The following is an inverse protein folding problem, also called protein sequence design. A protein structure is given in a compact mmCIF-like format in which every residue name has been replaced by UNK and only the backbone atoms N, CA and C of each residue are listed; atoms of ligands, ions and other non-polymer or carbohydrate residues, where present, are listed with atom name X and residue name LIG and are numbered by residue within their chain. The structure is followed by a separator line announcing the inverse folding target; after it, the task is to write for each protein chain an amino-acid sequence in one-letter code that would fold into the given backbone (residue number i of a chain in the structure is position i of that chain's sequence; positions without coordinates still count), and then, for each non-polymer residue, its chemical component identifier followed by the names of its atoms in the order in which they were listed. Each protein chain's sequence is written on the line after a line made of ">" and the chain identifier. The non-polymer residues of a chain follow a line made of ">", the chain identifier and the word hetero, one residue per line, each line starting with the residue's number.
data_IF_438079415307
#
_entry.id   IF_438079415307
#
_cell.length_a   1.000
_cell.length_b   1.000
_cell.length_c   1.000
_cell.angle_alpha   90.00
_cell.angle_beta   90.00
_cell.angle_gamma   90.00
#
_symmetry.space_group_name_H-M   'P 1'
#
loop_
_entity.id
_entity.type
_entity.pdbx_description
1 polymer ?
#
# COMPACT_ATOMS: atom_id res chain seq x y z
N UNK A 1 37.60 -9.68 -65.99
CA UNK A 1 38.49 -9.67 -65.07
C UNK A 1 38.62 -8.66 -64.71
N UNK A 2 38.02 -8.64 -63.47
CA UNK A 2 38.47 -7.64 -62.11
C UNK A 2 39.54 -6.95 -62.11
N UNK A 3 39.74 -6.05 -61.91
CA UNK A 3 41.56 -5.35 -61.90
C UNK A 3 41.82 -5.02 -60.40
N UNK A 4 43.27 -5.39 -60.45
CA UNK A 4 43.55 -4.96 -58.65
C UNK A 4 42.79 -4.44 -58.22
N UNK A 5 42.84 -2.89 -58.53
CA UNK A 5 42.79 -1.88 -58.55
C UNK A 5 41.42 -2.02 -57.94
N UNK A 6 40.14 -2.55 -58.40
CA UNK A 6 38.94 -2.81 -58.31
C UNK A 6 38.64 -3.40 -56.89
N UNK A 7 39.82 -4.54 -56.71
CA UNK A 7 39.64 -4.93 -55.41
C UNK A 7 40.00 -4.30 -54.42
N UNK A 8 40.89 -3.40 -54.33
CA UNK A 8 41.59 -2.63 -52.99
C UNK A 8 40.26 -1.55 -53.12
N UNK A 9 40.13 -1.10 -53.47
CA UNK A 9 38.64 0.36 -53.43
C UNK A 9 37.42 -0.01 -53.24
N UNK A 10 37.34 -1.79 -52.99
CA UNK A 10 35.94 -2.47 -52.77
C UNK A 10 35.72 -2.59 -51.23
N UNK A 11 37.51 -2.89 -50.88
CA UNK A 11 38.11 -3.20 -49.55
C UNK A 11 37.94 -2.00 -48.94
N UNK A 12 38.43 -1.12 -49.47
CA UNK A 12 38.36 0.38 -48.86
C UNK A 12 36.67 0.72 -48.34
N UNK A 13 35.91 0.84 -49.38
CA UNK A 13 34.58 0.73 -49.21
C UNK A 13 34.02 -0.09 -48.23
N UNK A 14 33.98 -1.15 -48.05
CA UNK A 14 33.69 -2.50 -47.58
C UNK A 14 33.77 -1.73 -45.71
N UNK A 15 35.09 -1.71 -45.83
CA UNK A 15 36.12 -0.92 -44.01
C UNK A 15 35.72 -0.17 -43.53
N UNK A 16 34.96 1.07 -44.20
CA UNK A 16 34.52 2.52 -44.09
C UNK A 16 32.90 1.87 -43.69
N UNK A 17 32.38 1.14 -44.64
CA UNK A 17 30.91 0.41 -43.98
C UNK A 17 30.93 -0.07 -42.58
N UNK A 18 31.58 -0.78 -42.19
CA UNK A 18 31.61 -1.45 -41.45
C UNK A 18 32.29 -0.67 -40.44
N UNK A 19 33.30 0.07 -40.39
CA UNK A 19 33.15 1.12 -39.47
C UNK A 19 32.20 2.04 -38.60
N UNK A 20 31.35 2.44 -40.22
CA UNK A 20 30.07 3.80 -39.65
C UNK A 20 29.41 2.76 -38.93
N UNK A 21 28.83 1.75 -39.59
CA UNK A 21 27.65 0.45 -38.76
C UNK A 21 27.81 0.35 -37.26
N UNK A 22 29.63 0.40 -36.94
CA UNK A 22 30.18 -0.53 -35.88
C UNK A 22 30.01 1.38 -34.43
N UNK A 23 30.04 2.21 -35.61
CA UNK A 23 29.80 3.73 -34.48
C UNK A 23 28.72 3.77 -34.15
N UNK A 24 28.03 3.71 -35.12
CA UNK A 24 26.16 3.84 -34.49
C UNK A 24 25.99 2.45 -34.11
N UNK A 25 26.50 1.31 -33.86
CA UNK A 25 26.03 0.14 -32.99
C UNK A 25 26.16 1.21 -31.66
N UNK A 26 27.03 1.17 -31.33
CA UNK A 26 27.84 1.93 -30.16
C UNK A 26 27.12 3.15 -29.94
N UNK A 27 27.07 4.27 -30.77
CA UNK A 27 27.05 5.67 -30.66
C UNK A 27 25.41 6.03 -30.11
N UNK A 28 24.47 4.76 -30.40
CA UNK A 28 22.95 5.32 -30.45
C UNK A 28 22.73 4.93 -28.75
N UNK A 29 23.40 3.67 -28.54
CA UNK A 29 23.13 3.58 -27.15
C UNK A 29 23.90 4.34 -25.87
N UNK A 30 24.63 4.82 -26.12
CA UNK A 30 25.81 5.99 -25.53
C UNK A 30 24.78 6.96 -25.67
N UNK A 31 24.49 7.56 -26.64
CA UNK A 31 23.50 8.86 -26.63
C UNK A 31 22.64 8.93 -26.24
N UNK A 32 21.58 7.03 -26.02
CA UNK A 32 20.21 7.26 -25.20
C UNK A 32 20.42 7.16 -23.65
N UNK A 33 21.78 6.47 -23.47
CA UNK A 33 22.24 6.56 -22.24
C UNK A 33 22.29 7.98 -21.35
N UNK A 34 23.33 8.65 -22.37
CA UNK A 34 23.61 9.84 -21.81
C UNK A 34 22.11 11.09 -21.56
N UNK A 35 21.33 10.83 -22.21
CA UNK A 35 19.84 11.66 -22.56
C UNK A 35 18.97 11.26 -21.05
N UNK A 36 19.43 9.65 -20.96
CA UNK A 36 18.84 8.96 -19.68
C UNK A 36 19.21 9.69 -18.23
N UNK A 37 20.93 9.88 -18.29
CA UNK A 37 21.38 10.43 -17.42
C UNK A 37 21.14 12.22 -17.03
N UNK A 38 21.33 12.61 -18.11
CA UNK A 38 20.49 14.29 -18.45
C UNK A 38 19.13 14.43 -17.82
N UNK A 39 18.39 13.26 -17.82
CA UNK A 39 16.97 13.43 -17.34
C UNK A 39 16.97 13.08 -15.86
N UNK A 40 17.64 12.20 -15.73
CA UNK A 40 18.12 11.74 -14.37
C UNK A 40 18.04 12.84 -13.28
N UNK A 41 19.30 13.59 -13.78
CA UNK A 41 20.27 14.69 -13.01
C UNK A 41 19.14 15.83 -13.18
N UNK A 42 18.08 16.39 -14.28
CA UNK A 42 17.41 17.58 -14.45
C UNK A 42 16.44 17.23 -14.04
N UNK A 43 15.69 16.42 -13.34
CA UNK A 43 14.75 15.77 -12.67
C UNK A 43 14.66 15.87 -11.15
N UNK A 44 16.12 15.79 -10.76
CA UNK A 44 16.39 15.88 -9.72
C UNK A 44 16.05 14.82 -8.82
N UNK A 45 15.92 13.20 -9.91
CA UNK A 45 15.18 12.11 -9.59
C UNK A 45 15.92 11.48 -8.22
N UNK A 46 17.13 11.93 -7.68
CA UNK A 46 18.31 11.57 -6.12
C UNK A 46 17.24 12.29 -5.23
N UNK A 47 16.91 14.28 -5.57
CA UNK A 47 16.48 14.23 -4.37
C UNK A 47 15.09 13.86 -4.04
N UNK A 48 14.50 12.91 -5.03
CA UNK A 48 13.22 12.75 -4.71
C UNK A 48 13.35 11.59 -3.89
N UNK A 49 14.10 10.83 -3.50
CA UNK A 49 14.63 10.07 -2.73
C UNK A 49 14.69 10.54 -1.20
N UNK A 50 15.21 11.75 -0.83
CA UNK A 50 14.82 12.45 0.27
C UNK A 50 12.92 12.67 0.55
N UNK A 51 12.39 12.65 -0.19
CA UNK A 51 10.36 12.71 -0.19
C UNK A 51 10.17 10.89 -0.29
N UNK A 52 10.78 10.25 -0.88
CA UNK A 52 10.48 8.89 -0.63
C UNK A 52 10.68 7.87 1.01
N UNK A 53 9.17 8.35 1.68
CA UNK A 53 9.39 7.96 2.86
C UNK A 53 8.94 6.13 2.64
N UNK A 54 9.93 5.28 3.04
CA UNK A 54 9.96 3.90 2.50
C UNK A 54 8.12 3.59 3.60
N UNK A 55 7.51 4.22 4.18
CA UNK A 55 6.73 4.27 5.02
C UNK A 55 5.35 4.64 4.07
N UNK A 56 5.65 5.47 3.20
CA UNK A 56 4.62 5.89 2.15
C UNK A 56 4.27 4.90 0.81
N UNK A 57 5.75 4.04 0.50
CA UNK A 57 5.79 3.26 -0.50
C UNK A 57 5.30 2.17 -0.13
N UNK A 58 5.84 1.74 1.62
CA UNK A 58 4.87 0.30 1.82
C UNK A 58 3.58 0.70 1.81
N UNK A 59 2.86 1.74 2.67
CA UNK A 59 1.13 1.97 2.08
C UNK A 59 0.75 2.14 0.66
N UNK A 60 1.53 2.43 -0.40
CA UNK A 60 0.99 2.87 -1.68
C UNK A 60 0.94 1.04 -2.27
N UNK A 61 1.80 0.23 -1.73
CA UNK A 61 2.21 -1.11 -2.58
C UNK A 61 1.02 -1.73 -1.85
N UNK A 62 0.92 -1.61 -0.64
CA UNK A 62 -0.21 -2.35 0.50
C UNK A 62 -1.45 -1.81 0.26
N UNK A 63 -1.31 -0.44 -0.73
CA UNK A 63 -2.89 0.25 -1.14
C UNK A 63 -3.37 -0.71 -2.13
N UNK A 64 -2.09 -1.24 -2.77
CA UNK A 64 -2.57 -1.35 -4.68
C UNK A 64 -2.63 -3.34 -4.35
N UNK A 65 -2.66 -3.98 -3.18
CA UNK A 65 -2.80 -5.47 -3.52
C UNK A 65 -3.25 -5.53 -1.88
N UNK A 66 -3.74 -5.10 -1.46
CA UNK A 66 -4.67 -5.18 -0.02
C UNK A 66 -6.10 -5.38 -0.61
N UNK A 67 -6.58 -5.97 -0.03
CA UNK A 67 -8.22 -6.17 0.06
C UNK A 67 -8.74 -5.11 1.58
N UNK A 68 -9.70 -4.02 1.62
CA UNK A 68 -9.69 -3.07 2.15
C UNK A 68 -10.66 -3.57 3.15
N UNK A 69 -9.95 -4.25 4.43
CA UNK A 69 -11.53 -4.40 4.90
C UNK A 69 -11.56 -3.44 6.03
N UNK A 70 -12.62 -2.97 6.01
CA UNK A 70 -12.84 -1.32 7.05
C UNK A 70 -14.18 -2.21 7.92
N UNK A 71 -13.93 -1.26 9.39
CA UNK A 71 -14.89 -1.15 10.21
C UNK A 71 -15.73 -0.24 10.17
N UNK A 72 -17.17 -0.39 10.03
CA UNK A 72 -17.68 1.52 10.51
C UNK A 72 -18.82 1.45 11.22
N UNK A 73 -18.41 2.40 11.93
CA UNK A 73 -19.58 2.58 12.77
C UNK A 73 -20.73 4.06 12.13
N UNK A 74 -22.13 3.65 12.28
CA UNK A 74 -22.74 5.09 12.33
C UNK A 74 -23.03 5.48 13.64
N UNK A 75 -21.89 6.42 14.00
CA UNK A 75 -22.17 7.22 14.81
C UNK A 75 -23.40 7.98 15.49
N UNK A 76 -24.69 7.67 14.83
CA UNK A 76 -26.04 8.71 15.12
C UNK A 76 -26.75 6.89 15.81
N UNK A 77 -26.61 6.00 15.07
CA UNK A 77 -26.64 4.88 15.18
C UNK A 77 -26.43 3.47 16.15
N UNK A 78 -24.85 3.97 16.32
CA UNK A 78 -24.19 2.80 17.08
C UNK A 78 -24.09 1.87 15.84
N UNK A 79 -24.84 1.68 15.20
CA UNK A 79 -24.17 0.37 14.34
C UNK A 79 -22.91 0.38 13.57
N UNK A 80 -22.69 -1.01 13.75
CA UNK A 80 -21.32 -1.29 13.35
C UNK A 80 -21.30 -2.57 11.80
N UNK A 81 -20.88 -2.10 10.82
CA UNK A 81 -20.76 -2.20 9.49
C UNK A 81 -19.26 -3.02 9.10
N UNK A 82 -18.93 -4.05 8.62
CA UNK A 82 -17.76 -4.52 8.14
C UNK A 82 -17.63 -4.94 6.77
N UNK A 83 -16.93 -4.25 6.11
CA UNK A 83 -17.10 -4.28 4.89
C UNK A 83 -15.62 -4.54 4.16
N UNK A 84 -15.56 -5.41 3.13
CA UNK A 84 -14.48 -6.07 2.43
C UNK A 84 -14.71 -5.25 0.80
N UNK A 85 -13.37 -3.94 0.67
CA UNK A 85 -13.17 -3.92 -0.50
C UNK A 85 -12.51 -4.57 -1.60
N UNK A 86 -12.19 -4.38 -2.97
CA UNK A 86 -11.64 -4.91 -3.59
C UNK A 86 -12.51 -6.09 -4.85
N UNK A 87 -11.75 -7.28 -4.98
CA UNK A 87 -12.36 -8.16 -5.89
C UNK A 87 -13.25 -9.01 -5.60
N UNK A 88 -13.31 -9.21 -3.96
CA UNK A 88 -14.18 -10.11 -3.50
C UNK A 88 -15.26 -9.30 -2.51
N UNK A 89 -15.83 -8.26 -3.36
CA UNK A 89 -16.45 -7.03 -2.53
C UNK A 89 -17.55 -7.84 -2.04
N UNK A 90 -17.69 -7.21 -0.67
CA UNK A 90 -18.83 -8.05 -0.03
C UNK A 90 -18.78 -7.24 1.56
N UNK A 91 -20.07 -7.90 2.49
CA UNK A 91 -19.88 -7.60 3.78
C UNK A 91 -20.18 -8.64 5.02
N UNK A 92 -19.69 -8.85 5.90
CA UNK A 92 -19.85 -9.58 6.94
C UNK A 92 -21.23 -9.52 7.21
N UNK A 93 -21.76 -10.29 7.73
CA UNK A 93 -23.23 -11.08 8.19
C UNK A 93 -23.65 -9.85 9.28
N UNK A 94 -24.97 -9.36 9.56
CA UNK A 94 -24.78 -9.14 10.93
C UNK A 94 -24.51 -9.88 12.44
N UNK A 95 -23.63 -9.54 12.90
CA UNK A 95 -23.04 -9.92 14.42
C UNK A 95 -21.37 -11.06 13.82
N UNK A 96 -21.38 -10.92 12.69
CA UNK A 96 -20.26 -11.46 11.84
C UNK A 96 -19.11 -10.97 11.85
N UNK A 97 -17.60 -11.08 12.53
CA UNK A 97 -16.85 -10.30 12.24
C UNK A 97 -15.50 -10.77 12.15
N UNK A 98 -14.67 -10.53 11.28
CA UNK A 98 -13.23 -11.54 11.46
C UNK A 98 -12.40 -11.39 12.71
N UNK A 99 -11.82 -11.92 12.99
CA UNK A 99 -10.44 -12.49 14.33
C UNK A 99 -10.22 -11.68 14.76
N UNK A 100 -10.04 -10.49 14.16
CA UNK A 100 -9.36 -9.21 14.75
C UNK A 100 -10.39 -8.34 14.95
N UNK A 101 -11.64 -8.47 15.16
CA UNK A 101 -12.55 -7.72 15.08
C UNK A 101 -13.46 -8.15 16.11
N UNK A 102 -13.92 -7.99 17.58
CA UNK A 102 -14.39 -8.41 18.76
C UNK A 102 -15.80 -7.53 19.16
N UNK A 103 -17.32 -7.84 18.43
CA UNK A 103 -18.41 -7.21 18.54
C UNK A 103 -18.80 -7.49 20.03
N UNK A 104 -19.60 -6.53 20.33
CA UNK A 104 -19.95 -6.64 22.15
C UNK A 104 -20.75 -4.97 22.70
N UNK A 105 -20.68 -4.99 23.45
CA UNK A 105 -21.56 -3.52 24.25
C UNK A 105 -19.97 -2.66 24.03
N UNK A 106 -19.07 -2.77 23.97
CA UNK A 106 -18.02 -2.28 23.67
C UNK A 106 -17.15 -3.09 22.33
N UNK A 107 -17.03 -2.70 20.99
CA UNK A 107 -16.70 -3.25 20.20
C UNK A 107 -14.94 -2.99 20.35
N UNK A 108 -14.33 -4.48 20.22
CA UNK A 108 -12.97 -3.47 20.07
C UNK A 108 -12.02 -4.24 18.51
N UNK A 109 -11.32 -3.65 18.09
CA UNK A 109 -10.72 -3.36 16.90
C UNK A 109 -9.25 -3.81 16.86
N UNK A 110 -8.46 -4.86 16.49
CA UNK A 110 -6.98 -5.45 16.95
C UNK A 110 -6.50 -5.05 15.64
N UNK A 111 -5.50 -4.10 15.59
CA UNK A 111 -4.59 -3.27 14.02
C UNK A 111 -3.38 -4.59 14.40
N UNK A 112 -3.12 -4.89 15.09
CA UNK A 112 -1.96 -5.05 15.36
C UNK A 112 -0.91 -4.78 15.70
N UNK A 113 0.13 -5.57 16.62
CA UNK A 113 1.21 -4.58 17.23
C UNK A 113 1.21 -3.74 18.30
N UNK A 114 -0.07 -3.98 19.04
CA UNK A 114 -0.55 -3.42 20.38
C UNK A 114 -1.32 -2.11 19.98
N UNK A 115 -1.46 -2.12 18.53
CA UNK A 115 -2.73 -1.00 18.46
C UNK A 115 -4.03 -1.61 18.16
N UNK A 116 -5.05 -1.22 19.21
CA UNK A 116 -6.00 -1.29 19.89
C UNK A 116 -7.25 -0.45 19.45
N UNK A 117 -8.57 -0.36 19.07
CA UNK A 117 -9.32 0.72 18.95
C UNK A 117 -10.81 0.23 19.46
N UNK A 118 -11.07 0.60 20.51
CA UNK A 118 -12.12 0.63 20.94
C UNK A 118 -13.69 1.33 20.95
N UNK A 119 -14.54 0.98 20.68
CA UNK A 119 -15.92 1.54 20.15
C UNK A 119 -16.78 1.65 21.75
N UNK A 120 -16.54 2.83 22.12
CA UNK A 120 -17.77 2.24 23.21
C UNK A 120 -19.34 3.52 23.06
N UNK A 121 -19.89 3.49 23.75
CA UNK A 121 -21.28 3.66 23.20
C UNK A 121 -21.43 5.24 22.43
N UNK A 122 -20.88 6.19 22.73
CA UNK A 122 -20.88 7.79 21.46
C UNK A 122 -19.37 8.00 21.45
N UNK A 123 -18.14 7.03 22.31
CA UNK A 123 -17.07 7.86 21.85
C UNK A 123 -15.65 6.65 20.97
N UNK A 124 -14.82 6.86 20.40
CA UNK A 124 -13.85 5.91 20.54
C UNK A 124 -12.42 6.32 20.43
N UNK A 125 -11.94 5.35 21.64
CA UNK A 125 -10.55 5.36 21.98
C UNK A 125 -9.98 4.71 21.35
N UNK A 126 -8.37 5.07 20.63
CA UNK A 126 -7.58 4.39 20.26
C UNK A 126 -5.65 4.69 20.89
N UNK A 127 -5.83 3.14 21.17
CA UNK A 127 -4.36 2.63 21.98
C UNK A 127 -3.16 2.37 21.03
N UNK A 128 -2.30 4.00 21.20
CA UNK A 128 -1.18 3.60 20.05
C UNK A 128 -0.04 3.32 20.92
N UNK A 129 0.61 1.76 20.35
CA UNK A 129 2.01 1.47 21.62
C UNK A 129 2.98 2.86 21.55
N UNK A 130 3.64 3.12 22.57
CA UNK A 130 4.77 4.30 22.64
C UNK A 130 3.96 5.92 23.03
N UNK A 131 2.54 6.18 22.33
CA UNK A 131 2.21 7.19 22.34
C UNK A 131 1.24 7.58 23.38
N UNK A 132 0.26 6.55 23.36
CA UNK A 132 -0.90 6.51 24.46
C UNK A 132 -2.38 6.15 24.03
N UNK A 133 -3.48 6.61 24.66
CA UNK A 133 -4.84 6.34 24.20
C UNK A 133 -4.91 8.13 23.66
N UNK A 134 -5.24 8.36 22.38
CA UNK A 134 -6.57 9.00 21.81
C UNK A 134 -7.79 8.57 22.10
N UNK A 135 -8.47 9.78 22.88
CA UNK A 135 -10.15 9.80 22.74
C UNK A 135 -10.47 10.62 21.78
N UNK A 136 -11.95 10.10 21.17
CA UNK A 136 -12.89 11.06 20.01
C UNK A 136 -14.03 10.93 19.93
N UNK A 137 -14.39 11.92 20.58
CA UNK A 137 -16.21 11.93 20.74
C UNK A 137 -16.97 12.95 19.85
N UNK A 138 -17.93 11.48 19.02
CA UNK A 138 -18.63 12.54 16.93
C UNK A 138 -19.97 13.22 17.75
N UNK A 139 -19.28 14.31 18.04
CA UNK A 139 -20.67 15.54 18.63
C UNK A 139 -21.38 16.60 17.78
N UNK A 140 -22.58 17.29 18.11
CA UNK A 140 -23.23 17.87 16.95
C UNK A 140 -22.65 19.06 16.64
N UNK A 141 -21.75 19.47 17.21
CA UNK A 141 -20.89 20.59 16.62
C UNK A 141 -19.46 20.39 16.29
N UNK A 142 -19.04 19.29 15.62
CA UNK A 142 -17.88 18.23 15.22
C UNK A 142 -17.47 17.29 16.06
N UNK A 143 -15.91 17.11 16.14
CA UNK A 143 -15.31 15.98 17.08
C UNK A 143 -14.72 16.70 17.91
N UNK A 144 -15.06 16.21 19.24
CA UNK A 144 -13.86 16.55 20.14
C UNK A 144 -13.04 15.58 20.33
N UNK A 145 -12.11 15.63 20.63
CA UNK A 145 -10.69 14.58 20.24
C UNK A 145 -10.01 14.84 22.07
N UNK A 146 -9.31 14.17 22.80
CA UNK A 146 -7.92 14.69 23.75
C UNK A 146 -6.93 13.92 23.61
N UNK A 147 -5.79 14.07 23.39
CA UNK A 147 -4.55 13.47 23.50
C UNK A 147 -3.76 13.19 24.91
N UNK A 148 -2.96 12.65 24.58
CA UNK A 148 -1.38 12.26 25.34
C UNK A 148 -0.72 14.15 25.81
N UNK A 149 -0.44 14.54 26.69
CA UNK A 149 0.55 15.11 27.07
C UNK A 149 1.54 15.61 25.85
N UNK A 150 1.54 16.99 24.80
CA UNK A 150 2.73 17.27 24.08
C UNK A 150 1.97 17.68 22.88
N UNK A 151 3.11 18.12 21.64
CA UNK A 151 2.85 18.57 20.41
C UNK A 151 2.18 17.20 19.84
N UNK A 152 1.32 17.83 19.29
CA UNK A 152 0.48 17.03 18.56
C UNK A 152 1.31 16.48 16.86
N UNK A 153 1.35 14.88 16.69
CA UNK A 153 2.15 14.46 16.05
C UNK A 153 1.99 14.64 14.61
N UNK A 154 2.70 14.75 13.25
CA UNK A 154 1.91 14.79 12.09
C UNK A 154 1.25 13.64 11.59
N UNK A 155 1.10 12.58 12.23
CA UNK A 155 0.26 11.38 11.69
C UNK A 155 -1.10 11.49 12.48
N UNK A 156 -1.28 12.34 13.05
CA UNK A 156 -2.65 13.06 13.66
C UNK A 156 -2.96 14.36 12.70
N UNK A 157 -4.23 14.50 12.10
CA UNK A 157 -4.96 15.29 11.33
C UNK A 157 -6.11 15.48 11.96
N UNK A 158 -6.42 16.70 12.83
CA UNK A 158 -7.20 17.24 13.35
C UNK A 158 -8.09 18.15 12.65
N UNK A 159 -8.97 18.44 12.69
CA UNK A 159 -9.99 19.49 12.21
C UNK A 159 -11.56 19.65 13.12
N UNK A 160 -12.26 20.70 13.10
CA UNK A 160 -13.25 21.14 13.88
C UNK A 160 -14.49 19.79 13.65
N UNK A 161 -14.35 19.25 11.90
CA UNK A 161 -15.08 18.15 11.30
C UNK A 161 -14.74 16.45 11.40
N UNK A 162 -13.43 16.45 11.91
CA UNK A 162 -13.04 15.08 11.82
C UNK A 162 -11.14 15.18 12.43
N UNK A 163 -11.23 13.63 12.82
CA UNK A 163 -10.00 13.74 13.28
C UNK A 163 -9.54 12.41 12.42
N UNK A 164 -8.26 11.74 12.08
CA UNK A 164 -7.79 11.20 11.24
C UNK A 164 -6.69 10.94 11.94
N UNK A 165 -6.18 9.44 12.26
CA UNK A 165 -4.92 9.36 12.75
C UNK A 165 -4.56 7.95 12.07
N UNK A 166 -3.35 8.46 11.46
CA UNK A 166 -2.81 6.93 10.69
C UNK A 166 -1.77 7.17 10.90
N UNK A 167 -1.57 5.50 11.75
CA UNK A 167 -0.23 4.65 11.95
C UNK A 167 -0.03 4.06 11.13
N UNK A 168 1.33 3.22 11.10
CA UNK A 168 1.78 2.07 10.46
C UNK A 168 0.88 0.51 10.28
N UNK A 169 0.31 0.47 11.35
CA UNK A 169 -1.37 -0.56 11.57
C UNK A 169 -2.36 -0.11 11.32
N UNK A 170 -2.41 0.88 10.73
CA UNK A 170 -4.06 0.84 10.07
C UNK A 170 -4.59 2.55 9.94
N UNK A 171 -5.66 2.62 9.56
CA UNK A 171 -5.70 4.64 9.95
C UNK A 171 -7.14 4.20 10.36
N UNK A 172 -7.27 5.25 11.44
CA UNK A 172 -8.88 5.70 12.15
C UNK A 172 -9.25 6.89 11.37
N UNK A 173 -10.27 7.85 11.03
CA UNK A 173 -11.36 8.49 10.80
C UNK A 173 -12.46 8.78 11.77
N UNK A 174 -13.00 9.76 12.01
CA UNK A 174 -13.77 9.96 12.64
C UNK A 174 -14.01 11.39 12.78
N UNK A 175 -16.04 11.08 11.94
CA UNK A 175 -16.33 12.63 12.08
C UNK A 175 -17.99 12.75 12.57
N UNK A 176 -18.48 13.68 12.46
CA UNK A 176 -19.85 13.49 12.86
C UNK A 176 -20.99 12.44 12.97
N UNK A 177 -20.66 11.66 11.67
CA UNK A 177 -21.89 11.09 11.40
C UNK A 177 -21.31 9.60 11.12
N UNK A 178 -19.78 8.86 10.60
CA UNK A 178 -19.51 8.32 10.69
C UNK A 178 -17.72 8.08 11.25
N UNK A 179 -17.50 6.83 11.95
CA UNK A 179 -16.32 6.34 12.28
C UNK A 179 -15.83 5.22 11.57
N UNK A 180 -14.95 5.59 10.58
CA UNK A 180 -13.99 4.06 10.08
C UNK A 180 -12.49 3.64 10.70
N UNK A 181 -12.09 2.35 10.63
CA UNK A 181 -11.32 2.01 10.56
C UNK A 181 -10.68 1.22 9.83
N UNK A 182 -9.28 1.11 9.40
CA UNK A 182 -9.10 0.40 7.95
C UNK A 182 -7.69 -0.19 9.36
N UNK A 183 -7.52 -1.46 8.79
CA UNK A 183 -6.45 -2.48 9.23
C UNK A 183 -5.51 -2.56 8.17
N UNK A 184 -4.40 -2.33 8.00
CA UNK A 184 -3.33 -2.44 7.01
C UNK A 184 -2.70 -3.93 7.45
N UNK A 185 -2.36 -4.41 6.37
CA UNK A 185 -1.95 -5.63 6.56
C UNK A 185 -0.76 -5.79 5.17
N UNK A 186 0.37 -6.95 5.77
CA UNK A 186 1.56 -6.86 5.44
C UNK A 186 1.83 -8.30 5.08
N UNK A 187 3.22 -7.98 4.46
CA UNK A 187 3.83 -9.75 3.99
C UNK A 187 2.74 -10.81 3.79
N UNK A 188 3.25 -11.85 4.88
CA UNK A 188 2.76 -12.90 4.58
C UNK A 188 0.77 -12.55 4.99
N UNK A 189 0.56 -12.12 5.64
CA UNK A 189 -0.41 -11.62 6.10
C UNK A 189 -1.67 -10.80 4.88
N UNK A 190 -0.60 -10.13 4.44
CA UNK A 190 -1.53 -9.89 3.18
C UNK A 190 -1.96 -11.05 2.17
N UNK A 191 -1.18 -11.87 2.12
CA UNK A 191 -1.37 -13.00 1.48
C UNK A 191 -2.76 -13.70 1.87
N UNK A 192 -2.79 -14.36 2.89
CA UNK A 192 -3.39 -15.19 4.07
C UNK A 192 -4.76 -14.68 3.65
N UNK A 193 -5.04 -13.42 4.38
CA UNK A 193 -6.05 -12.32 4.14
C UNK A 193 -6.89 -12.41 2.67
N UNK A 194 -6.26 -12.44 1.52
CA UNK A 194 -7.14 -12.48 0.18
C UNK A 194 -7.09 -14.02 -0.12
N UNK A 195 -6.54 -14.44 0.03
CA UNK A 195 -6.39 -16.23 0.03
C UNK A 195 -7.94 -17.37 0.42
N UNK A 196 -8.33 -17.56 -0.43
CA UNK A 196 -9.92 -18.75 0.26
C UNK A 196 -9.39 -19.38 1.39
N UNK A 197 -9.93 -19.50 2.28
CA UNK A 197 -9.74 -20.61 3.73
C UNK A 197 -8.95 -22.14 3.47
N UNK A 198 -8.96 -22.51 2.50
CA UNK A 198 -8.12 -23.37 1.58
C UNK A 198 -6.73 -23.56 1.73
N UNK A 199 -6.45 -22.23 1.40
CA UNK A 199 -4.90 -22.20 1.51
C UNK A 199 -4.39 -21.96 3.09
N UNK A 200 -5.09 -21.44 3.97
CA UNK A 200 -4.80 -20.87 5.15
C UNK A 200 -3.81 -22.31 5.50
N UNK A 201 -2.90 -21.92 6.25
CA UNK A 201 -1.98 -22.89 7.08
C UNK A 201 -0.93 -23.80 6.01
N UNK A 202 -0.91 -23.43 4.76
CA UNK A 202 -0.28 -23.91 3.78
C UNK A 202 1.37 -23.49 3.89
N UNK A 203 1.95 -23.94 3.94
CA UNK A 203 3.44 -23.58 3.88
C UNK A 203 3.98 -22.77 2.48
N UNK A 204 5.12 -22.29 2.97
CA UNK A 204 5.54 -21.77 1.56
C UNK A 204 5.98 -22.33 0.61
N UNK A 205 6.03 -23.18 0.72
CA UNK A 205 6.49 -24.64 -0.31
C UNK A 205 5.80 -25.22 -1.47
N UNK A 206 4.10 -25.17 -0.46
CA UNK A 206 3.13 -25.73 -1.22
C UNK A 206 2.77 -24.59 -1.75
N UNK A 207 2.33 -23.18 -1.31
CA UNK A 207 1.81 -22.24 -2.32
C UNK A 207 2.64 -22.38 -3.69
N UNK A 208 4.04 -22.17 -3.35
CA UNK A 208 4.22 -22.17 -4.62
C UNK A 208 4.79 -23.41 -5.76
N UNK A 209 4.39 -24.48 -5.12
CA UNK A 209 4.03 -25.85 -5.93
C UNK A 209 2.39 -25.29 -6.63
N UNK A 210 1.54 -24.90 -5.59
CA UNK A 210 0.41 -24.87 -6.55
C UNK A 210 0.54 -23.06 -7.30
N UNK A 211 1.39 -22.49 -7.07
CA UNK A 211 1.43 -21.62 -8.24
C UNK A 211 2.06 -21.91 -9.76
N UNK A 212 3.36 -22.69 -9.66
CA UNK A 212 3.81 -23.74 -10.75
C UNK A 212 2.54 -24.39 -11.42
N UNK A 213 1.72 -25.23 -10.46
CA UNK A 213 0.95 -26.06 -11.19
C UNK A 213 0.11 -25.18 -11.65
N UNK A 214 -0.50 -24.00 -11.57
CA UNK A 214 -1.13 -23.11 -11.89
C UNK A 214 -2.95 -23.25 -11.48
N UNK A 215 -2.66 -23.45 -10.21
CA UNK A 215 -4.00 -23.91 -9.07
C UNK A 215 -4.42 -22.79 -8.33
N UNK A 216 -3.48 -21.35 -7.98
CA UNK A 216 -3.53 -20.36 -7.23
C UNK A 216 -4.31 -19.16 -8.13
N UNK A 217 -5.18 -18.66 -7.52
CA UNK A 217 -5.80 -17.32 -8.21
C UNK A 217 -5.17 -16.44 -9.50
N UNK A 218 -5.62 -16.11 -10.39
CA UNK A 218 -4.79 -15.26 -11.15
C UNK A 218 -4.36 -14.10 -10.29
N UNK A 219 -4.86 -13.22 -9.50
CA UNK A 219 -3.87 -12.36 -8.45
C UNK A 219 -3.04 -12.53 -8.12
N UNK A 220 -2.68 -13.72 -7.94
CA UNK A 220 -1.32 -14.57 -7.41
C UNK A 220 -0.35 -14.83 -8.34
N UNK A 221 -0.62 -14.76 -10.25
CA UNK A 221 0.14 -15.24 -10.79
C UNK A 221 0.71 -14.18 -11.92
N UNK A 222 -0.09 -12.84 -11.63
CA UNK A 222 0.19 -11.65 -12.44
C UNK A 222 1.33 -10.89 -11.53
#
# INVERSE_FOLDING_TARGET
>A
IMSVNDIETLKSNVGELFYFKRAWAFGIPIAILAYLTYVFISFDILGLSDLWSLQNAKSFVGDMYSHKVHVTRDNRKGDISISIEGEKKGRYASGEAPEWVELGSTSKVDLGNGHLIYFGEKDVVYEIPNYGRVWAEPGLRGVEAEYPDGPLPEWINQSKNRVTITTDAGRLTTTRNRTEVFRYFYGWELFFFTLDSQYHGKSISELASLAFNGELPKIMRD
#
